data_IF_092213788834
#
_entry.id   IF_092213788834
#
_cell.length_a   1.000
_cell.length_b   1.000
_cell.length_c   1.000
_cell.angle_alpha   90.00
_cell.angle_beta   90.00
_cell.angle_gamma   90.00
#
_symmetry.space_group_name_H-M   'P 1'
#
loop_
_entity.id
_entity.type
_entity.pdbx_description
1 polymer ?
#
# COMPACT_ATOMS: atom_id res chain seq x y z
N UNK A 1 35.18 -33.07 33.41
CA UNK A 1 35.01 -31.88 32.73
C UNK A 1 35.13 -31.56 31.06
N UNK A 2 33.90 -32.16 30.66
CA UNK A 2 33.42 -31.50 29.27
C UNK A 2 32.36 -31.29 29.20
N UNK A 3 32.47 -29.74 28.74
CA UNK A 3 30.86 -28.92 29.09
C UNK A 3 29.89 -29.10 28.36
N UNK A 4 28.54 -29.62 28.43
CA UNK A 4 27.59 -29.50 27.48
C UNK A 4 27.36 -28.27 26.63
N UNK A 5 27.08 -28.69 25.55
CA UNK A 5 26.93 -27.46 24.59
C UNK A 5 25.83 -26.72 24.40
N UNK A 6 25.08 -26.59 25.25
CA UNK A 6 23.67 -26.03 25.30
C UNK A 6 23.48 -25.65 23.81
N UNK A 7 22.15 -26.16 22.72
CA UNK A 7 21.80 -25.61 22.14
C UNK A 7 20.54 -24.78 21.94
N UNK A 8 20.85 -23.74 22.76
CA UNK A 8 19.52 -22.64 23.23
C UNK A 8 20.18 -21.30 22.80
N UNK A 9 20.85 -20.61 22.14
CA UNK A 9 20.64 -19.55 21.01
C UNK A 9 20.50 -19.08 19.80
N UNK A 10 19.73 -19.73 18.83
CA UNK A 10 19.66 -18.65 18.20
C UNK A 10 17.80 -18.03 18.41
N UNK A 11 18.36 -16.78 18.35
CA UNK A 11 17.42 -15.62 18.49
C UNK A 11 16.64 -15.88 17.11
N UNK A 12 15.61 -15.73 17.26
CA UNK A 12 14.52 -15.60 16.08
C UNK A 12 15.21 -14.74 14.74
N UNK A 13 15.65 -14.86 13.88
CA UNK A 13 16.20 -13.76 12.88
C UNK A 13 14.88 -13.44 12.59
N UNK A 14 14.66 -11.92 12.88
CA UNK A 14 13.85 -10.85 12.21
C UNK A 14 13.38 -11.37 11.30
N UNK A 15 14.04 -11.33 9.98
CA UNK A 15 14.09 -11.89 8.85
C UNK A 15 12.95 -12.73 8.36
N UNK A 16 12.58 -13.16 8.71
CA UNK A 16 11.21 -14.38 8.29
C UNK A 16 10.03 -13.81 8.86
N UNK A 17 10.12 -12.20 9.15
CA UNK A 17 8.12 -11.94 9.13
C UNK A 17 7.53 -12.01 7.91
N UNK A 18 6.32 -11.99 7.65
CA UNK A 18 5.89 -11.85 6.74
C UNK A 18 5.15 -10.50 6.78
N UNK A 19 5.20 -9.66 5.69
CA UNK A 19 4.72 -8.48 5.39
C UNK A 19 3.90 -7.96 6.05
N UNK A 20 2.31 -8.80 6.36
CA UNK A 20 1.49 -8.83 7.47
C UNK A 20 2.05 -8.08 8.85
N UNK A 21 2.73 -9.47 9.63
CA UNK A 21 3.21 -9.24 10.36
C UNK A 21 4.50 -7.57 10.67
N UNK A 22 4.70 -7.50 10.15
CA UNK A 22 6.09 -5.96 10.04
C UNK A 22 4.45 -4.95 9.85
N UNK A 23 3.91 -4.88 9.21
CA UNK A 23 2.61 -3.80 9.13
C UNK A 23 1.99 -3.72 10.49
N UNK A 24 1.59 -4.77 11.07
CA UNK A 24 1.16 -4.91 12.07
C UNK A 24 2.07 -4.66 13.40
N UNK A 25 3.48 -4.92 13.50
CA UNK A 25 4.41 -4.23 14.38
C UNK A 25 4.37 -2.62 14.70
N UNK A 26 4.21 -2.23 13.32
CA UNK A 26 4.84 -0.66 13.10
C UNK A 26 3.30 0.15 13.46
N UNK A 27 1.68 -0.67 13.42
CA UNK A 27 0.46 0.22 13.70
C UNK A 27 0.72 0.31 15.34
N UNK A 28 1.28 -1.23 15.86
CA UNK A 28 0.69 -1.30 17.59
C UNK A 28 1.89 -0.23 18.49
N UNK A 29 2.95 0.35 17.13
CA UNK A 29 3.70 1.26 17.87
C UNK A 29 3.40 2.69 18.35
N UNK A 30 1.82 2.93 17.58
CA UNK A 30 1.61 4.37 17.95
C UNK A 30 0.60 4.42 19.42
N UNK A 31 0.30 3.13 19.84
CA UNK A 31 -0.68 3.37 21.29
C UNK A 31 -0.22 2.07 22.51
N UNK A 32 -0.24 2.31 23.18
CA UNK A 32 0.03 1.45 24.44
C UNK A 32 -0.60 -0.20 23.73
N UNK A 33 -1.87 -0.02 23.79
CA UNK A 33 -3.01 -0.99 24.04
C UNK A 33 -4.13 -0.96 22.74
N UNK A 34 -4.23 -2.27 21.92
CA UNK A 34 -5.05 -1.98 20.96
C UNK A 34 -5.25 -3.37 20.09
N UNK A 35 -6.66 -3.25 19.72
CA UNK A 35 -7.49 -4.83 19.72
C UNK A 35 -7.01 -4.99 18.10
N UNK A 36 -7.24 -5.94 17.95
CA UNK A 36 -7.05 -6.66 16.37
C UNK A 36 -8.41 -6.09 15.14
N UNK A 37 -9.53 -5.69 16.04
CA UNK A 37 -10.23 -4.73 15.03
C UNK A 37 -9.58 -3.35 15.03
N UNK A 38 -9.65 -2.73 16.19
CA UNK A 38 -8.76 -1.54 15.78
C UNK A 38 -7.32 -1.57 14.67
N UNK A 39 -6.84 -2.77 14.75
CA UNK A 39 -5.54 -2.61 13.72
C UNK A 39 -6.18 -2.70 12.83
N UNK A 40 -7.18 -3.55 11.90
CA UNK A 40 -7.88 -3.12 10.96
C UNK A 40 -8.16 -1.74 10.55
N UNK A 41 -9.07 -1.07 11.38
CA UNK A 41 -9.43 0.20 11.13
C UNK A 41 -8.52 1.09 10.56
N UNK A 42 -7.24 1.22 11.80
CA UNK A 42 -6.08 1.66 11.17
C UNK A 42 -5.49 1.64 9.49
N UNK A 43 -5.28 0.31 9.38
CA UNK A 43 -4.87 -0.18 8.01
C UNK A 43 -5.51 0.12 6.64
N UNK A 44 -7.03 0.19 7.22
CA UNK A 44 -8.15 0.68 6.04
C UNK A 44 -7.97 2.46 5.70
N UNK A 45 -7.54 3.04 7.12
CA UNK A 45 -7.46 4.38 6.92
C UNK A 45 -6.56 5.19 6.12
N UNK A 46 -5.32 4.22 5.91
CA UNK A 46 -4.04 4.66 6.19
C UNK A 46 -3.18 3.22 4.52
N UNK A 47 -3.10 2.28 5.54
CA UNK A 47 -1.94 1.44 4.07
C UNK A 47 -2.41 0.87 3.06
N UNK A 48 -4.35 0.73 3.46
CA UNK A 48 -4.80 0.30 2.13
C UNK A 48 -4.63 0.86 0.93
N UNK A 49 -4.35 2.34 0.94
CA UNK A 49 -4.41 3.09 -0.28
C UNK A 49 -3.10 2.85 -1.02
N UNK A 50 -1.95 2.26 -0.48
CA UNK A 50 -0.68 2.14 -1.04
C UNK A 50 -0.10 0.69 -1.13
N UNK A 51 -0.73 0.12 -0.62
CA UNK A 51 0.09 -1.40 -0.40
C UNK A 51 -0.97 -2.55 -0.49
N UNK A 52 -1.18 -3.03 0.87
CA UNK A 52 -2.57 -4.20 0.53
C UNK A 52 -3.32 -3.55 1.89
N UNK A 53 -4.38 -4.43 2.18
CA UNK A 53 -5.20 -4.71 3.67
C UNK A 53 -5.50 -5.82 3.73
N UNK A 54 -5.04 -6.30 4.55
CA UNK A 54 -4.64 -7.92 5.09
C UNK A 54 -6.24 -7.92 5.42
N UNK A 55 -7.07 -9.06 5.53
CA UNK A 55 -8.74 -9.76 6.27
C UNK A 55 -8.41 -9.93 7.68
N UNK A 56 -9.50 -9.74 8.30
CA UNK A 56 -9.49 -9.49 9.71
C UNK A 56 -8.83 -11.27 10.10
N UNK A 57 -9.38 -12.59 9.25
CA UNK A 57 -9.04 -13.86 9.69
C UNK A 57 -6.83 -13.85 9.38
N UNK A 58 -6.72 -12.94 8.61
CA UNK A 58 -5.04 -12.97 8.65
C UNK A 58 -4.40 -12.36 9.70
N UNK A 59 -4.98 -11.48 9.98
CA UNK A 59 -4.61 -10.29 11.25
C UNK A 59 -4.59 -10.93 12.39
N UNK A 60 -5.55 -11.76 13.06
CA UNK A 60 -5.58 -12.44 13.70
C UNK A 60 -4.94 -14.03 13.89
N UNK A 61 -4.49 -14.24 12.53
CA UNK A 61 -3.56 -15.58 12.62
C UNK A 61 -1.89 -15.35 12.92
N UNK A 62 -1.82 -13.68 12.17
CA UNK A 62 -0.27 -12.89 12.21
C UNK A 62 -0.29 -12.30 14.03
N UNK A 63 -1.39 -12.04 14.55
CA UNK A 63 -1.38 -11.63 16.24
C UNK A 63 -0.88 -12.49 16.95
N UNK A 64 -1.34 -14.07 16.55
CA UNK A 64 -0.98 -15.15 17.29
C UNK A 64 0.39 -15.91 16.91
N UNK A 65 0.88 -15.46 15.53
CA UNK A 65 2.19 -16.29 15.40
C UNK A 65 3.10 -15.02 16.05
N UNK A 66 2.78 -13.86 15.88
CA UNK A 66 3.95 -12.41 17.02
C UNK A 66 3.79 -12.98 18.36
N UNK A 67 2.63 -13.23 19.13
CA UNK A 67 2.73 -13.85 20.63
C UNK A 67 3.44 -14.97 20.80
N UNK A 68 3.27 -15.94 19.82
CA UNK A 68 4.26 -17.13 20.06
C UNK A 68 5.18 -16.80 19.68
N UNK A 69 6.31 -15.82 18.94
CA UNK A 69 7.82 -15.35 19.16
C UNK A 69 7.86 -14.27 20.36
N UNK A 70 6.95 -13.93 21.23
CA UNK A 70 7.29 -13.25 21.92
C UNK A 70 7.53 -11.78 21.72
N UNK A 71 7.07 -11.18 20.87
CA UNK A 71 7.41 -9.61 20.01
C UNK A 71 5.58 -9.24 20.38
N UNK A 72 4.73 -10.00 20.63
CA UNK A 72 3.34 -9.12 21.49
C UNK A 72 2.59 -10.23 22.26
N UNK A 73 2.56 -9.02 23.47
CA UNK A 73 1.94 -9.94 24.43
C UNK A 73 0.15 -9.46 24.26
N UNK A 74 -0.80 -10.37 24.86
CA UNK A 74 -2.34 -10.01 24.44
C UNK A 74 -2.81 -9.61 26.07
N UNK A 75 -3.87 -9.31 26.18
CA UNK A 75 -5.13 -9.54 27.77
C UNK A 75 -6.02 -9.22 27.24
N UNK A 76 -6.76 -10.00 28.23
CA UNK A 76 -8.45 -10.16 27.93
C UNK A 76 -9.10 -9.12 28.87
N UNK A 77 -9.82 -7.66 27.81
CA UNK A 77 -10.75 -7.06 28.89
C UNK A 77 -12.08 -7.61 28.86
N UNK A 78 -12.42 -7.74 30.34
CA UNK A 78 -13.64 -8.29 30.39
C UNK A 78 -14.81 -7.07 30.65
N UNK A 79 -15.45 -6.71 29.56
CA UNK A 79 -16.40 -5.49 29.70
C UNK A 79 -17.53 -5.81 30.85
N UNK A 80 -18.00 -5.24 32.00
CA UNK A 80 -19.41 -5.59 32.74
C UNK A 80 -20.58 -6.26 32.20
N UNK A 81 -20.89 -6.23 30.54
CA UNK A 81 -21.57 -6.25 30.18
C UNK A 81 -21.80 -7.70 29.24
N UNK A 82 -21.19 -7.71 28.47
CA UNK A 82 -21.35 -8.88 27.37
C UNK A 82 -20.34 -9.31 26.29
N UNK A 83 -19.41 -7.74 26.48
CA UNK A 83 -18.04 -8.17 25.22
C UNK A 83 -16.48 -8.50 25.43
N UNK A 84 -16.40 -9.38 24.97
CA UNK A 84 -15.07 -9.71 25.54
C UNK A 84 -13.69 -9.23 24.45
N UNK A 85 -12.96 -8.81 24.83
CA UNK A 85 -12.34 -7.85 23.85
C UNK A 85 -10.70 -8.33 23.85
N UNK A 86 -9.56 -8.87 23.13
CA UNK A 86 -8.44 -8.78 23.43
C UNK A 86 -7.41 -7.52 22.84
N UNK A 87 -6.92 -7.63 23.79
CA UNK A 87 -5.62 -6.11 23.27
C UNK A 87 -4.61 -6.68 23.62
N UNK A 88 -3.99 -6.17 22.43
CA UNK A 88 -2.40 -6.57 22.34
C UNK A 88 -1.59 -5.41 22.31
N UNK A 89 -0.66 -5.26 22.87
CA UNK A 89 0.66 -4.78 23.51
C UNK A 89 1.76 -5.13 22.55
N UNK A 90 2.90 -4.54 22.19
CA UNK A 90 3.86 -4.58 21.41
C UNK A 90 5.27 -4.68 22.85
N UNK A 91 5.88 -5.57 22.23
CA UNK A 91 6.87 -6.09 23.33
C UNK A 91 8.26 -4.88 23.00
N UNK A 92 9.16 -4.75 23.52
CA UNK A 92 10.78 -4.14 23.62
C UNK A 92 11.34 -4.72 22.43
N UNK A 93 11.18 -6.56 22.33
CA UNK A 93 11.72 -7.06 21.07
C UNK A 93 11.11 -7.32 19.81
N UNK A 94 9.24 -6.92 20.17
CA UNK A 94 8.65 -6.50 18.84
C UNK A 94 8.75 -4.67 18.17
N UNK A 95 9.24 -3.44 19.16
CA UNK A 95 9.27 -2.55 19.05
C UNK A 95 11.06 -2.61 18.00
N UNK A 96 12.34 -3.71 18.88
CA UNK A 96 13.27 -3.20 18.21
C UNK A 96 13.34 -4.27 16.36
N UNK A 97 12.18 -5.26 16.33
CA UNK A 97 11.83 -5.71 14.91
C UNK A 97 11.42 -4.67 13.98
N UNK A 98 10.18 -4.29 14.76
CA UNK A 98 10.06 -2.98 13.87
C UNK A 98 10.54 -1.70 13.24
N UNK A 99 11.85 -1.42 14.20
CA UNK A 99 12.67 -0.47 14.09
C UNK A 99 14.15 -1.01 13.23
N UNK A 100 14.32 -1.94 12.97
CA UNK A 100 14.91 -2.90 12.27
C UNK A 100 14.68 -2.87 11.02
N UNK A 101 13.68 -3.94 10.47
CA UNK A 101 13.00 -4.00 9.56
C UNK A 101 12.84 -1.64 8.81
N UNK A 102 12.68 -1.00 9.75
CA UNK A 102 12.52 0.26 9.03
C UNK A 102 13.76 0.53 8.18
N UNK A 103 14.48 0.33 9.33
CA UNK A 103 15.89 0.92 8.95
C UNK A 103 16.95 -0.13 7.61
N UNK A 104 16.78 -1.28 8.03
CA UNK A 104 17.82 -2.14 7.55
C UNK A 104 17.23 -3.22 6.50
N UNK A 105 16.18 -3.15 6.55
CA UNK A 105 15.17 -3.72 5.36
C UNK A 105 15.14 -3.28 4.33
N UNK A 106 15.63 -4.40 3.10
CA UNK A 106 15.49 -4.19 1.20
C UNK A 106 14.49 -3.81 1.27
N UNK A 107 14.36 -2.80 0.08
CA UNK A 107 13.08 -2.13 -0.08
C UNK A 107 13.02 -2.87 -1.77
N UNK A 108 12.05 -3.57 -2.09
CA UNK A 108 12.05 -4.28 -3.14
C UNK A 108 10.87 -3.18 -4.02
N UNK A 109 11.20 -3.31 -5.63
CA UNK A 109 10.47 -2.22 -6.12
C UNK A 109 8.98 -2.56 -6.14
N UNK A 110 7.97 -1.76 -6.36
CA UNK A 110 6.27 -2.08 -6.30
C UNK A 110 6.57 -2.66 -7.71
N UNK A 111 5.66 -3.71 -7.15
CA UNK A 111 4.65 -4.78 -8.54
C UNK A 111 3.04 -3.90 -9.00
N UNK A 112 3.83 -3.66 -10.26
CA UNK A 112 2.40 -2.83 -10.42
C UNK A 112 1.36 -4.31 -11.42
N UNK A 113 0.37 -4.61 -10.48
CA UNK A 113 -0.93 -5.55 -11.24
C UNK A 113 -2.29 -4.89 -11.89
N UNK A 114 -1.82 -4.51 -12.91
CA UNK A 114 -3.34 -3.37 -13.47
C UNK A 114 -3.93 -4.05 -14.13
N UNK A 115 -5.06 -4.71 -13.66
CA UNK A 115 -5.79 -5.30 -14.78
C UNK A 115 -6.73 -4.58 -15.50
N UNK A 116 -7.29 -3.53 -15.67
CA UNK A 116 -7.33 -2.72 -16.57
C UNK A 116 -6.74 -2.45 -18.07
N UNK A 117 -5.57 -1.95 -17.63
CA UNK A 117 -4.15 -2.12 -18.54
C UNK A 117 -4.24 -3.44 -19.09
N UNK A 118 -4.04 -4.67 -18.05
CA UNK A 118 -3.96 -5.65 -19.07
C UNK A 118 -5.31 -6.14 -20.27
N UNK A 119 -6.62 -5.85 -19.88
CA UNK A 119 -7.88 -5.83 -20.79
C UNK A 119 -7.49 -5.16 -22.38
N UNK A 120 -7.10 -3.39 -22.04
CA UNK A 120 -6.60 -2.77 -22.99
C UNK A 120 -5.62 -3.85 -23.52
N UNK A 121 -4.05 -4.46 -23.33
CA UNK A 121 -3.65 -4.68 -23.90
C UNK A 121 -3.97 -6.02 -25.14
N UNK A 122 -5.31 -6.48 -24.29
CA UNK A 122 -5.99 -7.13 -25.46
C UNK A 122 -7.36 -6.84 -25.78
N UNK A 123 -7.20 -5.54 -26.12
CA UNK A 123 -8.07 -4.95 -26.59
C UNK A 123 -8.99 -5.29 -28.25
N UNK A 124 -8.22 -5.85 -28.88
CA UNK A 124 -8.51 -6.83 -30.26
C UNK A 124 -9.34 -8.00 -29.96
N UNK A 125 -9.35 -8.23 -28.70
CA UNK A 125 -10.64 -9.85 -28.64
C UNK A 125 -12.30 -9.16 -27.92
N UNK A 126 -12.18 -7.55 -27.91
CA UNK A 126 -13.08 -7.40 -27.43
C UNK A 126 -13.26 -5.58 -28.07
N UNK A 127 -14.54 -4.89 -28.02
CA UNK A 127 -15.34 -4.12 -28.24
C UNK A 127 -14.85 -2.28 -27.66
N UNK A 128 -14.21 -1.71 -28.58
CA UNK A 128 -13.88 -0.30 -28.12
C UNK A 128 -14.74 0.41 -27.36
N UNK A 129 -15.75 0.18 -27.28
CA UNK A 129 -17.38 0.64 -26.62
C UNK A 129 -17.22 0.06 -24.86
N UNK A 130 -17.01 -1.27 -25.00
CA UNK A 130 -16.47 -2.38 -23.62
C UNK A 130 -15.76 -1.85 -23.08
N UNK A 131 -14.47 -1.97 -23.46
CA UNK A 131 -13.30 -1.39 -23.19
C UNK A 131 -13.44 0.19 -22.28
N UNK A 132 -14.29 1.10 -23.29
CA UNK A 132 -14.28 2.28 -22.33
C UNK A 132 -15.06 2.50 -21.18
N UNK A 133 -16.35 1.52 -21.17
CA UNK A 133 -17.16 1.29 -19.77
C UNK A 133 -16.56 0.76 -18.84
N UNK A 134 -15.37 0.03 -19.02
CA UNK A 134 -14.54 -0.34 -17.90
C UNK A 134 -13.78 0.56 -17.17
N UNK A 135 -12.95 1.25 -18.44
CA UNK A 135 -12.42 2.20 -18.25
C UNK A 135 -12.92 3.81 -17.46
N UNK A 136 -14.56 3.62 -17.53
CA UNK A 136 -15.34 4.47 -16.87
C UNK A 136 -15.27 4.20 -15.30
N UNK A 137 -15.96 2.63 -14.89
CA UNK A 137 -15.89 2.57 -13.88
C UNK A 137 -14.29 2.17 -13.41
N UNK A 138 -13.45 2.69 -13.57
CA UNK A 138 -11.78 2.49 -13.34
C UNK A 138 -11.97 3.66 -13.03
N UNK A 139 -12.00 4.89 -13.79
CA UNK A 139 -11.99 6.32 -13.09
C UNK A 139 -13.00 6.41 -12.34
N UNK A 140 -14.38 5.58 -12.09
CA UNK A 140 -15.09 6.22 -10.93
C UNK A 140 -14.21 5.47 -9.54
N UNK A 141 -13.67 4.29 -10.05
CA UNK A 141 -12.81 3.90 -8.35
C UNK A 141 -11.66 4.94 -8.09
N UNK A 142 -11.01 4.74 -8.90
CA UNK A 142 -9.39 6.00 -8.95
C UNK A 142 -10.39 7.34 -7.84
N UNK A 143 -11.44 7.79 -8.68
CA UNK A 143 -12.28 9.18 -7.79
C UNK A 143 -12.32 8.86 -6.50
N UNK A 144 -12.80 7.45 -6.23
CA UNK A 144 -13.26 7.16 -4.85
C UNK A 144 -12.12 7.04 -3.84
N UNK A 145 -11.04 6.55 -4.65
CA UNK A 145 -9.99 6.56 -3.77
C UNK A 145 -9.27 7.70 -3.59
N UNK A 146 -8.97 8.84 -4.74
CA UNK A 146 -8.56 9.89 -4.36
C UNK A 146 -9.34 10.99 -3.32
N UNK A 147 -10.87 10.25 -2.99
CA UNK A 147 -11.35 11.23 -1.84
C UNK A 147 -11.24 10.70 -0.88
N UNK A 148 -11.01 9.57 -0.74
CA UNK A 148 -10.67 8.44 0.48
C UNK A 148 -9.11 9.15 1.32
N UNK A 149 -8.43 9.31 -0.06
CA UNK A 149 -7.09 9.58 0.57
C UNK A 149 -7.10 11.18 1.08
N UNK A 150 -7.37 11.55 0.71
CA UNK A 150 -7.68 13.40 1.05
C UNK A 150 -8.62 13.44 2.21
N UNK A 151 -9.52 12.64 2.63
CA UNK A 151 -10.11 12.96 3.69
C UNK A 151 -9.31 12.35 4.92
N UNK A 152 -8.85 10.87 4.76
CA UNK A 152 -8.38 10.44 5.64
C UNK A 152 -6.74 10.93 6.08
N UNK A 153 -6.51 11.89 5.21
CA UNK A 153 -5.23 13.01 4.91
C UNK A 153 -5.59 13.91 6.01
N UNK A 154 -6.66 14.86 5.78
CA UNK A 154 -6.96 16.03 6.37
C UNK A 154 -7.69 15.04 8.03
N UNK A 155 -7.93 14.12 8.25
CA UNK A 155 -8.39 13.53 9.43
C UNK A 155 -6.97 13.61 10.63
N UNK A 156 -6.02 13.16 9.71
CA UNK A 156 -5.00 12.83 10.18
C UNK A 156 -3.83 13.79 10.68
N UNK A 157 -4.52 14.86 9.95
CA UNK A 157 -3.18 16.01 10.19
C UNK A 157 -3.56 16.70 11.73
N UNK A 158 -4.51 16.53 12.49
CA UNK A 158 -4.61 16.60 13.83
C UNK A 158 -4.17 15.86 14.69
N UNK A 159 -3.22 15.07 14.45
CA UNK A 159 -2.45 13.73 15.36
C UNK A 159 -1.02 14.42 14.67
N UNK A 160 0.18 14.88 15.77
CA UNK A 160 1.27 14.90 15.68
C UNK A 160 2.20 13.65 15.64
N UNK A 161 1.43 12.57 16.01
CA UNK A 161 2.27 11.25 16.10
C UNK A 161 1.93 10.16 14.28
N UNK A 162 0.84 10.99 13.86
CA UNK A 162 0.54 10.47 12.68
C UNK A 162 1.08 11.47 11.44
N UNK A 163 2.06 12.52 11.34
CA UNK A 163 2.73 13.41 10.51
C UNK A 163 2.98 12.17 9.54
N UNK A 164 3.86 11.14 9.57
CA UNK A 164 4.20 10.26 8.58
C UNK A 164 3.78 9.77 7.70
N UNK A 165 2.37 9.20 8.40
CA UNK A 165 1.11 9.01 7.49
C UNK A 165 0.58 9.46 6.96
N UNK A 166 0.24 11.07 6.86
CA UNK A 166 -0.37 12.08 6.45
C UNK A 166 0.47 12.38 4.96
N UNK A 167 1.74 12.31 5.39
CA UNK A 167 3.14 12.40 3.98
C UNK A 167 2.97 11.76 2.84
N UNK A 168 2.52 10.04 3.24
CA UNK A 168 1.96 8.73 2.60
C UNK A 168 0.33 8.88 1.78
N UNK A 169 -0.57 9.63 2.68
CA UNK A 169 -1.65 9.82 2.41
C UNK A 169 -1.87 10.79 1.32
N UNK A 170 -1.28 11.97 1.46
CA UNK A 170 -1.31 12.78 0.25
C UNK A 170 -0.54 12.38 -0.91
N UNK A 171 0.68 11.63 -0.88
CA UNK A 171 0.97 10.86 -1.79
C UNK A 171 0.19 9.88 -2.57
N UNK A 172 -0.61 8.83 -2.04
CA UNK A 172 -1.89 7.85 -2.15
C UNK A 172 -3.19 9.07 -3.32
N UNK A 173 -3.06 10.25 -2.52
CA UNK A 173 -4.32 11.02 -3.40
C UNK A 173 -3.58 11.49 -4.48
N UNK A 174 -2.35 11.74 -5.09
CA UNK A 174 -1.94 11.97 -6.10
C UNK A 174 -1.71 11.19 -7.06
N UNK A 175 -1.25 10.01 -6.90
CA UNK A 175 -1.09 8.59 -7.10
C UNK A 175 -2.62 8.30 -8.05
N UNK A 176 -4.13 8.31 -6.94
CA UNK A 176 -5.43 8.29 -7.51
C UNK A 176 -5.47 9.27 -8.54
N UNK A 177 -5.58 10.78 -8.07
CA UNK A 177 -5.59 11.72 -9.38
C UNK A 177 -4.78 11.82 -10.47
N UNK A 178 -3.59 10.89 -10.73
CA UNK A 178 -3.48 10.83 -11.89
C UNK A 178 -3.82 9.49 -12.81
N UNK A 179 -3.31 8.56 -11.50
CA UNK A 179 -4.76 7.08 -12.42
C UNK A 179 -5.50 7.56 -12.86
N UNK A 180 -6.62 8.50 -12.52
CA UNK A 180 -7.87 8.77 -13.26
C UNK A 180 -7.45 9.67 -14.49
N UNK A 181 -6.37 10.22 -14.49
CA UNK A 181 -6.22 10.84 -15.82
C UNK A 181 -5.63 9.76 -16.94
N UNK A 182 -4.69 9.21 -16.50
CA UNK A 182 -4.14 8.40 -17.80
C UNK A 182 -5.60 7.51 -17.30
N UNK A 183 -6.55 7.08 -17.26
CA UNK A 183 -7.03 6.61 -17.35
C UNK A 183 -8.66 7.18 -18.54
N UNK A 184 -8.26 8.11 -18.18
CA UNK A 184 -8.94 9.39 -19.52
C UNK A 184 -8.21 9.41 -20.67
N UNK A 185 -7.11 9.45 -20.19
CA UNK A 185 -5.99 9.53 -21.88
C UNK A 185 -6.06 8.05 -22.62
N UNK A 186 -6.39 7.08 -22.13
CA UNK A 186 -6.45 5.57 -22.57
C UNK A 186 -7.56 5.33 -22.98
N UNK A 187 -8.85 6.08 -22.49
CA UNK A 187 -10.03 6.05 -23.84
C UNK A 187 -9.78 7.07 -24.98
N UNK A 188 -9.23 7.95 -24.85
CA UNK A 188 -8.77 8.54 -26.10
C UNK A 188 -7.40 7.46 -27.21
N UNK A 189 -6.90 7.03 -26.54
CA UNK A 189 -5.92 6.19 -27.07
C UNK A 189 -6.31 4.95 -27.38
N UNK A 190 -7.53 4.47 -27.03
CA UNK A 190 -8.54 3.88 -27.75
C UNK A 190 -9.01 4.10 -28.97
N UNK A 191 -9.51 4.94 -29.02
CA UNK A 191 -10.60 5.70 -30.25
C UNK A 191 -9.33 6.02 -31.63
N UNK A 192 -8.70 6.08 -31.82
CA UNK A 192 -7.76 6.12 -32.06
C UNK A 192 -7.17 5.02 -32.76
N UNK A 193 -6.62 3.78 -32.12
CA UNK A 193 -6.05 2.56 -32.07
C UNK A 193 -7.62 1.63 -32.95
N UNK A 194 -8.67 2.39 -32.72
CA UNK A 194 -10.09 1.50 -33.18
C UNK A 194 -9.94 1.98 -34.48
N UNK A 195 -9.33 3.57 -34.75
CA UNK A 195 -9.95 4.07 -36.46
C UNK A 195 -8.70 3.75 -36.87
N UNK A 196 -7.45 2.84 -36.54
CA UNK A 196 -6.62 2.44 -37.42
C UNK A 196 -6.49 1.56 -37.89
N UNK A 197 -7.18 -0.13 -36.44
CA UNK A 197 -7.77 -1.10 -36.98
C UNK A 197 -8.70 -0.98 -37.63
N UNK A 198 -10.19 -0.18 -38.39
CA UNK A 198 -10.94 -0.40 -39.24
C UNK A 198 -10.38 0.17 -40.60
N UNK A 199 -9.20 0.96 -40.75
CA UNK A 199 -8.70 1.04 -41.38
C UNK A 199 -7.63 0.39 -42.31
N UNK A 200 -7.36 -0.45 -41.24
CA UNK A 200 -6.46 -1.83 -41.95
C UNK A 200 -7.23 -2.98 -42.27
N UNK A 201 -8.22 -2.97 -41.74
CA UNK A 201 -9.10 -4.34 -42.36
C UNK A 201 -10.03 -3.83 -43.34
N UNK A 202 -10.06 -2.93 -43.92
CA UNK A 202 -10.40 -2.37 -45.47
C UNK A 202 -9.06 -2.53 -46.31
N UNK A 203 -8.37 -2.23 -45.70
CA UNK A 203 -7.04 -2.34 -46.15
C UNK A 203 -6.16 -4.04 -46.41
N UNK A 204 -6.90 -4.71 -46.40
CA UNK A 204 -6.08 -6.09 -46.17
C UNK A 204 -4.92 -6.64 -45.68
N UNK A 205 -4.19 -5.62 -44.94
CA UNK A 205 -2.87 -5.79 -44.57
C UNK A 205 -2.77 -5.75 -42.97
N UNK A 206 -3.29 -7.07 -42.08
CA UNK A 206 -2.82 -6.47 -40.78
C UNK A 206 -2.14 -8.13 -40.27
N UNK A 207 -1.53 -7.74 -40.33
CA UNK A 207 -0.45 -9.26 -39.19
C UNK A 207 -0.86 -8.95 -37.79
N UNK A 208 -1.58 -10.03 -37.13
CA UNK A 208 -2.14 -9.97 -36.34
C UNK A 208 -0.39 -10.25 -34.60
N UNK A 209 0.41 -11.03 -35.68
CA UNK A 209 1.85 -11.05 -34.95
C UNK A 209 2.74 -9.92 -34.31
N UNK A 210 2.69 -9.82 -32.75
CA UNK A 210 4.06 -8.23 -32.69
C UNK A 210 5.38 -9.12 -33.64
N UNK A 211 5.31 -8.04 -34.10
CA UNK A 211 6.86 -8.22 -34.90
C UNK A 211 7.92 -7.52 -33.59
N UNK A 212 8.63 -8.67 -32.85
CA UNK A 212 9.84 -8.14 -32.24
C UNK A 212 10.85 -7.60 -33.18
N UNK A 213 11.28 -6.03 -33.53
CA UNK A 213 12.21 -5.38 -33.98
C UNK A 213 13.39 -5.94 -33.26
N UNK A 214 14.20 -7.39 -34.16
CA UNK A 214 15.11 -8.15 -34.19
C UNK A 214 15.86 -6.71 -35.09
N UNK A 215 16.84 -5.89 -34.44
CA UNK A 215 17.62 -4.98 -34.90
C UNK A 215 18.33 -5.89 -35.78
N UNK A 216 18.53 -5.71 -37.65
CA UNK A 216 19.29 -6.34 -38.56
C UNK A 216 20.49 -6.18 -38.43
N UNK A 217 20.83 -6.32 -37.65
CA UNK A 217 22.80 -6.66 -37.88
C UNK A 217 23.02 -8.01 -37.92
N UNK A 218 23.30 -7.98 -39.62
CA UNK A 218 23.64 -9.34 -40.37
C UNK A 218 24.97 -8.99 -40.10
N UNK A 219 25.43 -10.16 -38.50
CA UNK A 219 26.62 -10.17 -38.76
C UNK A 219 27.13 -11.49 -39.59
N UNK A 220 27.92 -11.03 -41.11
CA UNK A 220 28.70 -12.09 -41.45
C UNK A 220 29.38 -12.99 -40.70
N UNK A 221 28.69 -14.04 -41.17
CA UNK A 221 29.71 -15.45 -40.36
C UNK A 221 31.07 -15.44 -40.85
N UNK A 222 32.31 -14.94 -40.42
CA UNK A 222 33.44 -14.95 -40.50
C UNK A 222 34.15 -15.62 -39.83
N UNK A 223 34.58 -17.04 -39.90
CA UNK A 223 35.13 -17.85 -38.93
C UNK A 223 36.68 -17.38 -39.36
N UNK A 224 37.43 -17.34 -38.03
CA UNK A 224 38.70 -17.89 -37.41
C UNK A 224 38.68 -17.06 -36.20
N UNK A 225 38.80 -18.14 -35.19
CA UNK A 225 40.15 -19.23 -34.52
C UNK A 225 40.78 -18.57 -33.45
N UNK A 226 40.79 -18.73 -32.41
CA UNK A 226 41.92 -18.79 -31.08
C UNK A 226 41.93 -17.89 -30.04
N UNK A 227 41.56 -18.95 -29.04
CA UNK A 227 41.82 -18.28 -27.45
C UNK A 227 43.28 -18.50 -27.20
N UNK A 228 43.82 -17.53 -26.42
CA UNK A 228 44.17 -17.47 -25.43
C UNK A 228 44.30 -16.84 -24.05
N UNK A 229 44.00 -17.77 -22.94
CA UNK A 229 43.97 -17.46 -21.46
C UNK A 229 45.01 -16.45 -20.87
N UNK A 230 44.43 -15.55 -20.01
CA UNK A 230 44.83 -15.95 -18.47
C UNK A 230 44.42 -14.39 -17.62
N UNK A 231 44.17 -14.72 -16.28
CA UNK A 231 45.01 -13.72 -15.04
C UNK A 231 43.78 -12.58 -15.18
N UNK A 232 43.07 -12.13 -13.65
CA UNK A 232 43.69 -12.03 -12.43
C UNK A 232 43.49 -10.87 -11.81
N UNK A 233 43.49 -10.88 -10.82
CA UNK A 233 42.96 -9.18 -9.75
C UNK A 233 41.37 -8.87 -9.86
N UNK A 234 41.12 -8.73 -8.93
CA UNK A 234 40.70 -8.73 -7.32
C UNK A 234 41.11 -6.99 -7.05
N UNK A 235 40.40 -6.97 -6.62
CA UNK A 235 40.40 -5.23 -5.79
C UNK A 235 39.59 -4.86 -4.34
N UNK A 236 39.63 -5.49 -3.79
CA UNK A 236 38.99 -5.06 -2.47
C UNK A 236 39.95 -4.15 -2.05
N UNK A 237 39.55 -2.76 -1.62
CA UNK A 237 39.35 -1.98 -0.12
C UNK A 237 38.53 -1.47 -0.08
N UNK A 238 37.72 -1.66 0.98
CA UNK A 238 37.59 -0.95 2.72
C UNK A 238 36.85 0.39 2.81
N UNK A 239 35.48 0.19 3.81
CA UNK A 239 35.35 0.53 4.65
C UNK A 239 35.31 1.93 5.16
N UNK A 240 33.92 1.94 5.73
CA UNK A 240 33.32 3.30 6.29
C UNK A 240 32.64 3.05 7.31
N UNK A 241 32.41 2.73 8.33
CA UNK A 241 31.58 2.90 9.48
C UNK A 241 31.23 4.23 10.38
N UNK A 242 30.18 4.62 11.25
CA UNK A 242 29.37 4.84 11.25
C UNK A 242 28.82 6.09 11.54
N UNK A 243 27.75 6.77 10.70
CA UNK A 243 27.48 8.05 11.35
C UNK A 243 25.81 7.70 13.21
N UNK A 244 26.64 8.07 13.79
CA UNK A 244 25.83 7.93 15.20
C UNK A 244 25.05 9.40 15.11
N UNK A 245 23.64 8.84 15.70
CA UNK A 245 22.95 10.17 15.33
C UNK A 245 21.64 9.47 16.83
N UNK A 246 22.40 9.93 17.96
CA UNK A 246 21.82 10.07 19.19
C UNK A 246 20.48 11.55 19.20
N UNK A 247 19.05 10.99 19.25
CA UNK A 247 18.38 11.82 19.70
C UNK A 247 17.36 11.22 20.09
N UNK A 248 17.25 11.16 21.95
CA UNK A 248 16.08 10.70 23.13
C UNK A 248 14.86 11.72 22.50
N UNK A 249 13.84 11.74 22.11
CA UNK A 249 12.40 11.96 22.22
C UNK A 249 12.02 11.54 23.09
N UNK A 250 11.80 12.19 23.83
CA UNK A 250 10.75 12.22 25.40
C UNK A 250 9.07 11.78 24.78
N UNK A 251 8.82 10.71 24.82
CA UNK A 251 7.42 10.57 24.67
C UNK A 251 6.25 11.28 25.93
N UNK A 252 5.60 12.06 25.74
CA UNK A 252 4.93 12.70 26.62
C UNK A 252 3.37 12.30 26.51
N UNK A 253 2.82 12.11 27.27
CA UNK A 253 1.56 11.16 27.34
C UNK A 253 0.15 12.21 26.83
N UNK A 254 -0.51 11.87 26.18
CA UNK A 254 -2.20 12.29 25.73
C UNK A 254 -2.64 11.68 24.70
N UNK A 255 -2.39 10.74 24.73
CA UNK A 255 -3.44 9.61 24.04
C UNK A 255 -5.09 9.71 24.04
N UNK A 256 -5.93 10.44 23.66
CA UNK A 256 -7.21 10.58 23.85
C UNK A 256 -7.85 11.52 22.56
N UNK A 257 -7.63 11.40 21.50
CA UNK A 257 -7.66 11.81 19.64
C UNK A 257 -8.83 11.54 19.33
N UNK A 258 -8.77 10.34 18.55
CA UNK A 258 -9.51 10.09 17.46
C UNK A 258 -10.56 9.39 17.53
N UNK A 259 -10.70 8.38 18.66
CA UNK A 259 -12.26 7.84 18.56
C UNK A 259 -13.58 8.82 18.91
N UNK A 260 -13.19 9.87 19.26
CA UNK A 260 -15.07 11.11 19.41
C UNK A 260 -15.25 11.66 18.23
N UNK A 261 -14.13 12.29 17.05
CA UNK A 261 -13.92 12.77 16.54
C UNK A 261 -14.93 12.75 15.51
N UNK A 262 -14.92 11.33 14.71
CA UNK A 262 -15.56 10.91 13.57
C UNK A 262 -17.01 10.72 14.25
N UNK A 263 -17.72 10.72 14.78
CA UNK A 263 -18.95 10.79 15.30
C UNK A 263 -19.63 11.96 15.32
N UNK A 264 -18.97 13.17 15.93
CA UNK A 264 -19.48 14.37 15.59
C UNK A 264 -19.62 14.97 14.03
N UNK A 265 -18.58 14.56 13.54
CA UNK A 265 -18.80 14.99 12.27
C UNK A 265 -19.77 14.48 11.54
N UNK A 266 -20.56 13.55 11.91
CA UNK A 266 -22.32 12.86 11.54
C UNK A 266 -22.93 14.14 11.85
N UNK A 267 -23.25 14.53 12.95
CA UNK A 267 -24.45 15.26 14.10
C UNK A 267 -24.13 16.61 13.55
N UNK A 268 -23.09 17.01 12.83
CA UNK A 268 -22.70 18.17 12.72
C UNK A 268 -23.41 18.49 11.52
N UNK A 269 -23.39 17.76 10.26
CA UNK A 269 -23.93 18.07 9.44
C UNK A 269 -25.45 17.58 9.43
N UNK A 270 -25.73 16.49 9.80
CA UNK A 270 -27.54 16.38 10.46
C UNK A 270 -28.31 17.75 11.10
N UNK A 271 -27.52 18.60 11.87
CA UNK A 271 -28.18 19.45 12.16
C UNK A 271 -28.42 20.82 11.26
N UNK A 272 -27.17 20.64 10.56
CA UNK A 272 -26.44 21.62 9.68
C UNK A 272 -28.26 22.02 8.64
N UNK A 273 -28.67 20.72 8.54
CA UNK A 273 -29.53 20.39 7.31
C UNK A 273 -30.59 20.58 7.72
N UNK A 274 -31.32 20.25 8.80
CA UNK A 274 -32.80 20.69 9.93
C UNK A 274 -32.95 22.37 10.24
N UNK A 275 -31.53 23.41 9.66
CA UNK A 275 -31.47 24.52 10.10
C UNK A 275 -31.92 25.67 8.49
N UNK A 276 -31.87 24.77 7.66
CA UNK A 276 -31.79 25.15 6.04
C UNK A 276 -32.97 24.71 5.55
N UNK A 277 -34.41 24.41 5.83
CA UNK A 277 -35.24 23.26 5.50
C UNK A 277 -37.28 24.61 5.55
N UNK A 278 -36.91 26.13 6.18
CA UNK A 278 -38.01 26.58 6.56
C UNK A 278 -37.64 27.89 5.68
N UNK A 279 -37.71 27.89 4.30
CA UNK A 279 -37.67 29.40 4.08
C UNK A 279 -38.01 28.97 2.53
N UNK A 280 -39.25 28.69 1.71
CA UNK A 280 -39.58 29.34 0.29
C UNK A 280 -41.05 27.96 -0.01
N UNK A 281 -42.03 28.66 0.52
CA UNK A 281 -43.66 28.81 0.28
C UNK A 281 -43.85 29.77 -0.54
N UNK A 282 -44.72 29.99 -1.43
CA UNK A 282 -45.42 31.30 -1.90
C UNK A 282 -44.62 32.09 -2.99
N UNK A 283 -45.39 31.93 -4.16
CA UNK A 283 -45.81 32.74 -5.65
C UNK A 283 -45.50 31.58 -6.48
N UNK A 284 -47.57 31.46 -6.92
CA UNK A 284 -48.49 31.96 -7.37
C UNK A 284 -48.46 32.62 -8.88
N UNK A 285 -48.97 30.99 -9.58
CA UNK A 285 -49.89 31.66 -10.82
C UNK A 285 -49.47 31.65 -11.67
N UNK A 286 -49.73 30.41 -13.06
CA UNK A 286 -50.41 30.16 -13.94
C UNK A 286 -50.65 29.25 -14.40
#
# INVERSE_FOLDING_TARGET
MDSETDPASKKPTNAALAATSRALLCMMSYEEEISGYDLKKWIDWSVDLYYWSPSYSQIYTELKKLEGLGLVTSRVERDEGTRTRRLYKITEAGMAAAIEWVNDAPVDPPVLKHSVLLRVTFGHLTNPARLKELLQEHVAFADARHRKAVEDADGAEGEPAWAYSVIALRWAAKYYAAEREFALELMKDIDEADAVLKKAEKGGSASRAPRRGIGAKSRSRSRRSAAPTSSGSIFQTSSGAPFRCRRSFPLAARGFGYRKRILNSLVSLWLLWSHFGVLCRWASIV
#
